data_IF_173492940209
#
_entry.id   IF_173492940209
#
_cell.length_a   1.000
_cell.length_b   1.000
_cell.length_c   1.000
_cell.angle_alpha   90.00
_cell.angle_beta   90.00
_cell.angle_gamma   90.00
#
_symmetry.space_group_name_H-M   'P 1'
#
loop_
_entity.id
_entity.type
_entity.pdbx_description
1 polymer ?
#
# COMPACT_ATOMS: atom_id res chain seq x y z
N UNK A 1 -19.15 -18.08 -36.97
CA UNK A 1 -17.84 -17.35 -36.83
C UNK A 1 -18.72 -15.97 -36.47
N UNK A 2 -18.53 -15.38 -35.33
CA UNK A 2 -19.33 -13.76 -34.90
C UNK A 2 -17.66 -13.63 -33.98
N UNK A 3 -16.90 -12.98 -34.37
CA UNK A 3 -16.14 -11.80 -33.65
C UNK A 3 -16.48 -11.32 -32.58
N UNK A 4 -16.01 -11.84 -31.10
CA UNK A 4 -16.89 -11.29 -30.01
C UNK A 4 -15.48 -10.38 -29.99
N UNK A 5 -15.49 -8.81 -29.88
CA UNK A 5 -14.95 -7.65 -30.12
C UNK A 5 -14.23 -8.00 -27.97
N UNK A 6 -13.15 -8.47 -28.51
CA UNK A 6 -11.94 -9.34 -27.46
C UNK A 6 -12.37 -8.27 -25.87
N UNK A 7 -12.99 -8.78 -24.72
CA UNK A 7 -12.37 -9.02 -24.00
C UNK A 7 -11.38 -8.82 -23.72
N UNK A 8 -10.46 -7.75 -22.41
CA UNK A 8 -9.31 -7.14 -22.35
C UNK A 8 -9.01 -8.38 -21.25
N UNK A 9 -8.16 -9.24 -22.36
CA UNK A 9 -7.26 -10.57 -20.88
C UNK A 9 -6.01 -10.40 -20.65
N UNK A 10 -6.11 -10.59 -19.33
CA UNK A 10 -4.87 -10.60 -18.72
C UNK A 10 -3.65 -11.71 -18.94
N UNK A 11 -2.51 -11.42 -18.80
CA UNK A 11 -1.63 -12.44 -19.63
C UNK A 11 -0.98 -13.24 -18.23
N UNK A 12 -1.35 -14.60 -17.71
CA UNK A 12 -0.32 -14.70 -16.33
C UNK A 12 1.12 -15.26 -16.96
N UNK A 13 1.82 -14.41 -15.69
CA UNK A 13 3.08 -14.65 -15.63
C UNK A 13 3.72 -15.12 -14.10
N UNK A 14 4.44 -16.04 -14.09
CA UNK A 14 5.13 -16.53 -12.59
C UNK A 14 6.48 -16.18 -12.72
N UNK A 15 7.39 -15.51 -11.98
CA UNK A 15 8.51 -15.43 -11.54
C UNK A 15 8.93 -16.41 -11.20
N UNK A 16 10.14 -16.99 -10.89
CA UNK A 16 10.65 -17.05 -9.98
C UNK A 16 11.39 -16.60 -8.55
N UNK A 17 11.11 -16.75 -7.44
CA UNK A 17 12.00 -16.11 -6.43
C UNK A 17 13.12 -15.72 -6.78
N UNK A 18 14.35 -15.88 -7.24
CA UNK A 18 15.35 -15.26 -7.64
C UNK A 18 14.91 -13.97 -8.38
N UNK A 19 14.17 -14.13 -9.63
CA UNK A 19 13.77 -13.01 -10.16
C UNK A 19 13.19 -12.02 -9.95
N UNK A 20 12.29 -12.72 -8.98
CA UNK A 20 11.26 -11.40 -8.54
C UNK A 20 12.00 -10.84 -6.93
N UNK A 21 13.09 -11.40 -6.44
CA UNK A 21 13.87 -10.62 -5.56
C UNK A 21 14.67 -9.66 -6.03
N UNK A 22 15.24 -9.81 -7.13
CA UNK A 22 16.22 -8.80 -8.01
C UNK A 22 15.52 -7.52 -8.42
N UNK A 23 14.18 -7.59 -8.40
CA UNK A 23 13.53 -6.30 -8.77
C UNK A 23 13.44 -5.39 -7.56
N UNK A 24 14.46 -3.97 -8.38
CA UNK A 24 14.98 -2.79 -7.13
C UNK A 24 14.05 -2.62 -6.39
N UNK A 25 14.16 -2.17 -5.21
CA UNK A 25 13.29 -1.94 -3.57
C UNK A 25 13.31 -0.53 -4.09
N UNK A 26 12.48 0.03 -3.63
CA UNK A 26 12.61 1.68 -3.11
C UNK A 26 12.88 1.80 -1.50
N UNK A 27 13.31 2.75 -1.20
CA UNK A 27 13.58 3.31 0.42
C UNK A 27 11.72 3.28 0.83
N UNK A 28 11.68 2.95 1.99
CA UNK A 28 10.25 2.75 2.73
C UNK A 28 9.74 4.09 2.81
N UNK A 29 8.17 4.32 2.17
CA UNK A 29 7.32 5.21 2.15
C UNK A 29 7.54 6.28 3.05
N UNK A 30 7.31 5.36 4.42
CA UNK A 30 7.25 6.61 5.54
C UNK A 30 8.79 7.11 6.03
N UNK A 31 10.11 6.52 5.45
CA UNK A 31 11.14 7.22 5.45
C UNK A 31 10.92 8.55 4.18
N UNK A 32 11.11 7.93 3.13
CA UNK A 32 10.76 8.99 2.08
C UNK A 32 9.75 10.37 2.27
N UNK A 33 8.75 10.10 3.23
CA UNK A 33 7.87 11.00 3.62
C UNK A 33 8.10 11.64 4.72
N UNK A 34 9.07 11.24 5.85
CA UNK A 34 9.47 11.75 6.29
C UNK A 34 10.62 12.42 6.49
N UNK A 35 12.00 12.56 5.10
CA UNK A 35 12.20 13.37 4.85
C UNK A 35 11.70 14.33 3.93
N UNK A 36 10.92 14.37 3.52
CA UNK A 36 10.28 15.45 2.70
C UNK A 36 9.66 16.32 3.78
N UNK A 37 9.39 15.90 4.62
CA UNK A 37 8.70 16.35 5.69
C UNK A 37 9.63 17.29 6.50
N UNK A 38 11.09 16.74 7.02
CA UNK A 38 12.25 17.01 7.24
C UNK A 38 12.53 18.60 6.58
N UNK A 39 12.76 18.52 5.59
CA UNK A 39 13.35 19.19 4.10
C UNK A 39 12.45 20.96 4.71
N UNK A 40 10.68 20.41 4.58
CA UNK A 40 10.27 21.63 4.71
C UNK A 40 10.32 22.21 6.07
N UNK A 41 10.11 21.83 7.00
CA UNK A 41 10.19 22.28 8.26
C UNK A 41 11.59 22.66 9.10
N UNK A 42 13.05 22.16 8.06
CA UNK A 42 14.56 22.58 8.22
C UNK A 42 14.37 24.03 7.38
N UNK A 43 13.64 24.02 6.51
CA UNK A 43 13.74 25.42 5.81
C UNK A 43 13.17 26.51 6.06
N UNK A 44 11.50 25.95 6.65
CA UNK A 44 10.87 27.14 7.57
C UNK A 44 11.85 27.24 8.60
N UNK A 45 11.79 26.27 9.75
CA UNK A 45 12.73 27.01 11.30
C UNK A 45 13.81 27.90 11.04
N UNK A 46 14.52 27.22 9.82
CA UNK A 46 16.35 27.98 9.62
C UNK A 46 15.98 29.46 8.97
N UNK A 47 15.12 29.44 7.86
CA UNK A 47 14.52 31.40 7.72
C UNK A 47 14.15 31.60 8.95
N UNK A 48 13.25 31.18 9.83
CA UNK A 48 12.61 31.83 11.15
C UNK A 48 13.99 32.05 11.84
N UNK A 49 14.61 31.56 12.22
CA UNK A 49 15.76 31.83 13.23
C UNK A 49 16.88 32.88 12.12
N UNK A 50 17.16 32.37 10.74
CA UNK A 50 18.14 33.07 10.27
C UNK A 50 18.00 35.06 10.32
N UNK A 51 16.76 34.66 9.88
CA UNK A 51 15.99 36.63 9.82
C UNK A 51 15.88 37.13 11.29
N UNK A 52 15.60 36.03 12.34
CA UNK A 52 15.31 36.73 13.73
C UNK A 52 13.80 37.14 13.53
N UNK A 53 12.97 36.73 13.07
CA UNK A 53 11.10 36.76 12.70
C UNK A 53 10.91 37.18 14.08
N UNK A 54 11.28 36.92 15.20
CA UNK A 54 10.61 36.82 16.94
C UNK A 54 10.61 38.39 16.83
N UNK A 55 11.95 39.01 16.35
CA UNK A 55 12.41 40.34 16.97
C UNK A 55 11.67 41.49 16.81
N UNK A 56 10.69 41.00 15.67
CA UNK A 56 9.50 42.42 14.91
C UNK A 56 8.20 42.45 14.53
N UNK A 57 7.53 41.68 15.81
CA UNK A 57 6.58 40.82 15.35
C UNK A 57 5.19 42.28 14.86
N UNK A 58 5.52 43.41 15.24
CA UNK A 58 5.28 44.49 14.58
C UNK A 58 5.16 45.45 13.51
N UNK A 59 5.98 44.56 12.44
CA UNK A 59 6.56 45.22 11.47
C UNK A 59 5.36 44.93 10.56
N UNK A 60 5.25 46.35 9.79
CA UNK A 60 4.07 45.95 8.65
C UNK A 60 4.47 45.12 7.49
N UNK A 61 3.43 43.93 7.22
CA UNK A 61 3.36 42.74 6.96
C UNK A 61 3.11 43.39 5.06
N UNK A 62 3.27 44.54 4.60
CA UNK A 62 3.49 44.49 3.25
C UNK A 62 4.00 46.15 2.96
N UNK A 63 4.14 46.92 2.43
CA UNK A 63 4.88 48.41 2.34
C UNK A 63 3.82 48.84 0.91
N UNK A 64 2.74 49.63 1.29
CA UNK A 64 2.06 50.45 0.58
C UNK A 64 0.66 49.59 0.09
N UNK A 65 -0.05 50.15 -0.89
CA UNK A 65 -1.65 49.53 -1.44
C UNK A 65 -1.09 47.85 -1.27
N UNK A 66 -2.30 46.67 -0.70
CA UNK A 66 -2.73 45.80 -0.73
C UNK A 66 -2.57 44.91 -2.12
N UNK A 67 -1.75 44.13 -2.59
CA UNK A 67 -1.47 43.53 -3.88
C UNK A 67 -1.87 41.97 -4.09
N UNK A 68 -1.75 41.78 -5.06
CA UNK A 68 -2.08 39.91 -5.22
C UNK A 68 -0.95 39.43 -4.99
N UNK A 69 0.48 39.61 -4.83
CA UNK A 69 1.98 39.26 -4.34
C UNK A 69 1.52 39.15 -2.85
N UNK A 70 0.98 39.76 -1.85
CA UNK A 70 0.95 40.03 -0.87
C UNK A 70 -0.13 38.52 -0.22
N UNK A 71 -0.90 38.55 -1.20
CA UNK A 71 -1.77 37.46 -0.74
C UNK A 71 -1.01 36.32 -1.13
N UNK A 72 -0.41 36.17 -1.99
CA UNK A 72 0.65 34.51 -2.15
C UNK A 72 1.36 34.66 -1.77
N UNK A 73 2.26 35.49 -1.21
CA UNK A 73 3.14 35.97 -0.07
C UNK A 73 2.55 34.93 1.21
N UNK A 74 1.65 35.71 2.08
CA UNK A 74 1.20 35.18 3.56
C UNK A 74 0.42 33.69 3.16
N UNK A 75 -0.05 33.55 2.16
CA UNK A 75 -0.71 31.97 1.81
C UNK A 75 0.31 31.39 1.95
N UNK A 76 1.48 31.56 0.79
CA UNK A 76 2.28 30.64 1.21
C UNK A 76 3.32 30.26 2.24
N UNK A 77 3.40 31.21 2.85
CA UNK A 77 4.72 31.06 4.16
C UNK A 77 2.87 30.40 5.69
N UNK A 78 1.58 30.60 5.31
CA UNK A 78 0.60 29.94 6.23
C UNK A 78 0.81 28.52 5.73
N UNK A 79 0.68 28.17 4.73
CA UNK A 79 0.63 26.78 3.98
C UNK A 79 1.51 25.75 4.41
N UNK A 80 2.86 26.53 4.23
CA UNK A 80 4.14 25.64 4.47
C UNK A 80 4.52 25.49 5.88
N UNK A 81 3.79 26.43 7.11
CA UNK A 81 3.90 26.37 8.32
C UNK A 81 3.05 25.42 9.04
N UNK A 82 1.60 25.45 8.15
CA UNK A 82 0.77 24.58 8.54
C UNK A 82 1.24 22.88 7.88
N UNK A 83 2.07 22.77 6.98
CA UNK A 83 2.33 21.46 6.46
C UNK A 83 3.75 21.25 7.43
N UNK A 84 4.48 22.36 8.09
CA UNK A 84 5.61 21.81 8.98
C UNK A 84 4.67 21.40 10.67
N UNK A 85 3.81 21.67 10.80
CA UNK A 85 3.63 21.31 11.60
C UNK A 85 2.19 20.33 12.03
N UNK A 86 1.62 20.05 10.84
CA UNK A 86 1.02 18.89 10.75
C UNK A 86 0.75 18.05 9.36
N UNK A 87 2.59 18.60 8.90
CA UNK A 87 2.45 17.47 7.10
C UNK A 87 2.52 16.18 7.71
N UNK A 88 3.65 15.61 9.23
CA UNK A 88 3.07 14.59 9.16
C UNK A 88 2.01 13.49 9.41
N UNK A 89 0.52 13.81 9.83
CA UNK A 89 -0.50 13.45 9.15
C UNK A 89 -0.95 13.04 7.45
N UNK A 90 -0.37 14.09 6.27
CA UNK A 90 -0.28 14.11 5.60
C UNK A 90 0.35 12.67 4.57
N UNK A 91 0.97 12.30 5.40
CA UNK A 91 2.27 10.80 5.29
C UNK A 91 2.09 10.19 3.69
N UNK A 92 1.08 10.50 2.66
CA UNK A 92 1.47 10.18 1.50
C UNK A 92 1.42 11.39 0.56
N UNK A 93 1.43 12.07 0.94
CA UNK A 93 1.63 13.31 -0.15
C UNK A 93 3.11 14.04 0.11
N UNK A 94 3.42 14.12 1.14
CA UNK A 94 4.50 14.80 1.57
C UNK A 94 5.54 15.07 0.25
N UNK A 95 6.41 13.88 -0.76
CA UNK A 95 7.32 13.53 -1.53
C UNK A 95 6.80 14.51 -2.31
N UNK A 96 5.86 14.53 -3.26
CA UNK A 96 5.12 15.58 -3.98
C UNK A 96 4.86 17.15 -3.75
N UNK A 97 4.45 17.38 -2.78
CA UNK A 97 4.25 18.97 -1.75
C UNK A 97 5.25 19.23 -1.12
N UNK A 98 6.24 19.05 -0.61
CA UNK A 98 7.50 19.44 -0.28
C UNK A 98 8.05 20.63 -0.95
N UNK A 99 8.70 20.09 -2.66
CA UNK A 99 9.15 21.29 -3.53
C UNK A 99 8.44 21.99 -4.02
N UNK A 100 6.69 21.82 -4.49
CA UNK A 100 5.57 22.52 -4.34
C UNK A 100 5.58 23.80 -3.54
N UNK A 101 5.55 23.38 -2.33
CA UNK A 101 5.20 24.45 -1.50
C UNK A 101 5.90 25.22 -1.25
N UNK A 102 7.49 24.69 -0.90
CA UNK A 102 9.01 25.52 -1.03
C UNK A 102 8.96 26.09 -2.49
N UNK A 103 8.90 26.09 -3.44
CA UNK A 103 8.71 26.36 -4.40
C UNK A 103 7.94 27.68 -4.55
N UNK A 104 6.16 27.31 -4.14
CA UNK A 104 5.82 28.85 -4.51
C UNK A 104 6.00 29.86 -3.15
N UNK A 105 6.67 29.37 -2.24
CA UNK A 105 7.15 30.50 -1.12
C UNK A 105 8.82 31.10 -2.20
N UNK A 106 9.12 30.12 -2.29
CA UNK A 106 10.18 31.07 -3.34
C UNK A 106 9.98 31.55 -4.34
N UNK A 107 8.81 31.72 -5.09
CA UNK A 107 8.86 32.82 -5.97
C UNK A 107 7.92 33.86 -5.60
N UNK A 108 6.70 33.94 -4.70
CA UNK A 108 6.83 34.57 -3.54
C UNK A 108 7.90 35.46 -3.31
N UNK A 109 8.63 34.90 -2.73
CA UNK A 109 9.87 35.97 -1.85
C UNK A 109 10.47 36.50 -2.99
N UNK A 110 10.76 35.87 -4.23
CA UNK A 110 11.39 36.28 -5.18
C UNK A 110 10.82 37.74 -6.01
N UNK A 111 9.93 37.62 -6.21
CA UNK A 111 9.21 38.55 -6.57
C UNK A 111 9.03 39.34 -5.82
N UNK A 112 8.86 39.59 -4.40
CA UNK A 112 8.94 40.58 -3.23
C UNK A 112 10.55 40.95 -3.35
N UNK A 113 11.54 40.68 -4.06
CA UNK A 113 13.12 40.76 -4.11
C UNK A 113 13.48 40.84 -2.34
N UNK A 114 12.68 39.80 -1.51
CA UNK A 114 12.96 39.47 -0.09
C UNK A 114 14.79 38.73 -0.63
N UNK A 115 15.40 39.09 0.85
CA UNK A 115 16.85 38.60 1.10
C UNK A 115 16.79 37.28 1.15
N UNK A 116 15.60 36.77 1.80
CA UNK A 116 15.00 35.37 2.65
C UNK A 116 14.57 34.44 1.44
N UNK A 117 14.76 34.41 -0.18
CA UNK A 117 14.45 34.05 -1.14
C UNK A 117 15.51 32.96 -1.73
N UNK A 118 16.56 33.23 -1.23
CA UNK A 118 17.65 32.13 -1.94
C UNK A 118 17.59 30.94 -1.02
N UNK A 119 17.28 31.40 0.27
CA UNK A 119 16.98 30.19 1.29
C UNK A 119 15.94 29.40 0.64
N UNK A 120 14.73 29.82 0.78
CA UNK A 120 13.28 29.37 -0.09
C UNK A 120 13.67 28.51 -1.30
N UNK A 121 14.80 29.19 -2.37
CA UNK A 121 15.39 28.25 -3.35
C UNK A 121 15.85 27.24 -2.59
N UNK A 122 17.09 27.36 -2.11
CA UNK A 122 17.84 26.30 -1.77
C UNK A 122 16.76 25.28 -0.85
N UNK A 123 16.12 25.01 -0.11
CA UNK A 123 14.77 24.62 0.36
C UNK A 123 14.45 23.62 -0.49
N UNK A 124 13.79 24.79 -1.72
CA UNK A 124 12.79 23.88 -2.72
C UNK A 124 14.01 22.95 -3.55
N UNK A 125 14.88 22.89 -4.04
CA UNK A 125 16.17 22.64 -4.49
C UNK A 125 16.25 21.12 -3.83
N UNK A 126 16.44 21.29 -2.46
CA UNK A 126 17.27 19.76 -1.94
C UNK A 126 15.55 19.10 -1.78
N UNK A 127 14.47 19.58 -1.60
CA UNK A 127 13.27 18.72 -1.70
C UNK A 127 13.14 18.28 -3.03
N UNK A 128 13.28 18.99 -4.38
CA UNK A 128 13.03 18.83 -5.54
C UNK A 128 14.07 17.49 -5.81
N UNK A 129 15.58 17.74 -5.62
CA UNK A 129 16.59 16.28 -5.69
C UNK A 129 16.14 15.26 -5.42
N UNK A 130 15.57 15.31 -3.55
CA UNK A 130 14.82 14.24 -3.07
C UNK A 130 13.97 13.52 -3.87
N UNK A 131 12.70 13.81 -4.29
CA UNK A 131 11.59 13.79 -5.12
C UNK A 131 12.23 13.05 -6.94
N UNK A 132 13.29 13.75 -7.08
CA UNK A 132 13.99 12.86 -8.21
C UNK A 132 14.31 12.01 -8.13
N UNK A 133 15.50 11.82 -7.17
CA UNK A 133 15.98 10.59 -6.71
C UNK A 133 14.66 9.23 -6.38
N UNK A 134 13.41 9.99 -6.34
CA UNK A 134 12.74 8.38 -5.81
C UNK A 134 12.15 8.46 -6.94
N UNK A 135 11.53 9.34 -7.96
CA UNK A 135 11.49 9.13 -9.04
C UNK A 135 12.05 8.59 -10.21
N UNK A 136 13.60 8.69 -10.14
CA UNK A 136 14.57 7.40 -10.80
C UNK A 136 14.13 5.94 -10.24
N UNK A 137 14.06 5.69 -9.00
CA UNK A 137 14.42 4.74 -8.23
C UNK A 137 12.44 4.11 -9.07
N UNK A 138 11.75 4.74 -9.01
CA UNK A 138 10.39 4.36 -9.53
C UNK A 138 10.53 4.26 -10.55
N UNK A 139 11.16 4.59 -11.98
CA UNK A 139 11.60 4.63 -12.87
C UNK A 139 11.78 3.13 -13.20
N UNK A 140 13.14 3.14 -12.50
CA UNK A 140 13.52 1.84 -13.16
C UNK A 140 13.39 0.27 -12.44
N UNK A 141 12.68 0.73 -11.38
CA UNK A 141 11.83 -0.30 -11.11
C UNK A 141 10.42 -0.61 -12.22
N UNK A 142 10.01 0.09 -12.37
CA UNK A 142 8.97 0.02 -13.86
C UNK A 142 9.36 -0.63 -14.95
N UNK A 143 10.57 0.45 -15.23
CA UNK A 143 11.82 -0.68 -16.67
C UNK A 143 11.56 -2.12 -16.05
N UNK A 144 12.31 -2.26 -14.82
CA UNK A 144 12.92 -3.67 -14.46
C UNK A 144 11.74 -4.82 -14.79
N UNK A 145 10.67 -4.13 -14.17
CA UNK A 145 8.84 -5.11 -14.10
C UNK A 145 8.87 -5.28 -15.38
N UNK A 146 8.93 -4.47 -16.19
CA UNK A 146 8.63 -4.44 -17.86
C UNK A 146 9.37 -5.18 -18.28
N UNK A 147 10.39 -5.12 -18.37
CA UNK A 147 11.76 -6.04 -19.05
C UNK A 147 11.63 -7.64 -18.16
N UNK A 148 10.87 -7.82 -17.18
CA UNK A 148 10.81 -9.24 -16.27
C UNK A 148 9.55 -9.91 -17.08
N UNK A 149 8.62 -9.18 -17.33
CA UNK A 149 7.41 -9.34 -17.80
C UNK A 149 7.41 -10.10 -19.38
N UNK A 150 8.20 -9.21 -19.94
CA UNK A 150 8.84 -9.68 -21.28
C UNK A 150 10.04 -10.89 -21.42
N UNK A 151 10.27 -10.97 -20.38
CA UNK A 151 11.58 -12.51 -20.25
C UNK A 151 10.66 -13.86 -20.10
N UNK A 152 9.64 -13.48 -19.27
CA UNK A 152 8.94 -14.60 -18.51
C UNK A 152 7.87 -15.38 -19.59
N UNK A 153 8.14 -16.70 -20.19
CA UNK A 153 6.96 -17.48 -20.37
C UNK A 153 5.44 -17.12 -20.55
N UNK A 154 4.90 -16.72 -21.22
CA UNK A 154 3.67 -16.10 -21.69
C UNK A 154 2.80 -17.49 -21.41
N UNK A 155 2.18 -17.28 -20.11
CA UNK A 155 1.06 -18.54 -19.40
C UNK A 155 -0.67 -18.38 -20.10
N UNK A 156 -1.62 -18.57 -19.67
CA UNK A 156 -2.76 -18.61 -19.73
C UNK A 156 -3.12 -17.43 -20.05
N UNK A 157 -4.09 -16.88 -21.15
CA UNK A 157 -4.93 -15.97 -21.31
C UNK A 157 -5.72 -15.80 -20.34
N UNK A 158 -6.34 -15.06 -19.18
CA UNK A 158 -7.27 -14.72 -18.20
C UNK A 158 -8.02 -13.86 -18.54
N UNK A 159 -9.39 -13.95 -18.87
CA UNK A 159 -9.84 -12.93 -18.87
C UNK A 159 -11.00 -12.22 -17.94
N UNK A 160 -11.45 -11.05 -17.72
CA UNK A 160 -12.07 -9.93 -16.09
C UNK A 160 -13.26 -10.58 -16.40
N UNK A 161 -13.60 -11.34 -15.27
CA UNK A 161 -15.02 -11.35 -14.84
C UNK A 161 -15.56 -9.72 -14.55
N UNK A 162 -17.05 -9.44 -14.67
CA UNK A 162 -17.44 -8.08 -14.90
C UNK A 162 -17.30 -6.73 -13.50
N UNK A 163 -17.62 -7.71 -12.37
CA UNK A 163 -17.16 -7.56 -11.49
C UNK A 163 -15.55 -6.69 -10.91
N UNK A 164 -14.80 -7.39 -11.40
CA UNK A 164 -13.21 -7.11 -11.42
C UNK A 164 -12.90 -6.10 -12.59
N UNK A 165 -13.41 -5.99 -13.57
CA UNK A 165 -13.62 -5.02 -14.89
C UNK A 165 -13.91 -3.31 -14.31
N UNK A 166 -15.03 -3.45 -13.22
CA UNK A 166 -15.25 -1.97 -13.22
C UNK A 166 -14.22 -1.29 -11.95
N UNK A 167 -13.78 -2.48 -11.05
CA UNK A 167 -12.81 -2.14 -9.96
C UNK A 167 -11.76 -1.73 -10.80
N UNK A 168 -10.69 -2.67 -11.69
CA UNK A 168 -10.07 -2.25 -12.28
C UNK A 168 -9.68 -0.67 -12.74
N UNK A 169 -11.32 -0.45 -13.41
CA UNK A 169 -11.43 0.95 -13.84
C UNK A 169 -11.29 1.85 -13.05
N UNK A 170 -12.16 1.72 -12.03
CA UNK A 170 -12.63 2.74 -11.03
C UNK A 170 -11.53 3.16 -10.06
N UNK A 171 -10.64 2.12 -9.84
CA UNK A 171 -9.86 2.07 -8.79
C UNK A 171 -8.29 2.68 -9.76
N UNK A 172 -8.14 2.31 -10.93
CA UNK A 172 -6.93 2.79 -12.00
C UNK A 172 -7.21 4.39 -12.21
N UNK A 173 -8.36 5.00 -12.25
CA UNK A 173 -8.70 6.72 -12.45
C UNK A 173 -9.20 6.94 -11.16
N UNK A 174 -9.18 6.43 -9.85
CA UNK A 174 -9.57 7.30 -8.51
C UNK A 174 -8.91 8.55 -8.69
N UNK A 175 -7.62 8.50 -8.44
CA UNK A 175 -6.30 9.24 -8.15
C UNK A 175 -6.82 10.52 -9.22
N UNK A 176 -6.56 10.07 -10.62
CA UNK A 176 -6.97 11.33 -11.66
C UNK A 176 -8.47 11.78 -11.26
N UNK A 177 -9.68 10.55 -10.90
CA UNK A 177 -10.97 11.58 -10.73
C UNK A 177 -10.21 12.91 -9.23
N UNK A 178 -10.00 12.47 -8.10
CA UNK A 178 -9.83 12.79 -6.94
C UNK A 178 -8.72 14.14 -7.61
N UNK A 179 -8.21 14.36 -7.84
CA UNK A 179 -7.12 15.59 -8.94
C UNK A 179 -8.10 16.05 -9.27
N UNK A 180 -8.77 15.67 -10.54
CA UNK A 180 -10.00 16.80 -10.97
C UNK A 180 -10.99 17.15 -10.23
N UNK A 181 -11.55 16.70 -8.74
CA UNK A 181 -11.85 17.05 -7.90
C UNK A 181 -11.20 17.87 -7.03
N UNK A 182 -10.01 18.03 -6.76
CA UNK A 182 -9.28 18.98 -6.13
C UNK A 182 -8.67 20.39 -7.08
N UNK A 183 -8.70 20.06 -8.45
CA UNK A 183 -8.44 21.12 -9.34
C UNK A 183 -9.82 22.02 -9.15
N UNK A 184 -11.20 21.46 -9.28
CA UNK A 184 -11.98 22.32 -9.28
C UNK A 184 -12.38 22.83 -8.09
N UNK A 185 -12.07 22.27 -7.04
CA UNK A 185 -11.93 23.12 -5.92
C UNK A 185 -11.13 24.28 -6.04
N UNK A 186 -10.24 23.73 -5.91
CA UNK A 186 -9.04 24.94 -6.47
C UNK A 186 -9.30 26.01 -7.04
N UNK A 187 -9.74 26.29 -8.39
CA UNK A 187 -10.42 26.58 -9.25
C UNK A 187 -11.73 27.54 -8.33
N UNK A 188 -12.57 26.74 -7.48
CA UNK A 188 -13.51 27.76 -7.19
C UNK A 188 -13.42 28.70 -5.60
N UNK A 189 -11.94 27.74 -5.20
CA UNK A 189 -11.44 28.92 -4.23
C UNK A 189 -10.65 29.73 -4.50
N UNK A 190 -9.76 29.81 -5.54
CA UNK A 190 -9.67 31.09 -6.53
C UNK A 190 -10.11 31.97 -6.70
N UNK A 191 -11.42 31.65 -7.42
CA UNK A 191 -12.58 32.89 -8.11
C UNK A 191 -12.97 33.74 -6.81
N UNK A 192 -12.99 32.90 -5.61
CA UNK A 192 -13.64 33.31 -4.28
C UNK A 192 -12.26 34.45 -3.61
N UNK A 193 -11.15 33.95 -3.69
CA UNK A 193 -9.99 34.67 -2.97
C UNK A 193 -10.51 35.89 -4.26
N UNK A 194 -9.87 35.75 -5.29
CA UNK A 194 -9.84 36.78 -6.54
C UNK A 194 -11.42 37.89 -5.94
N UNK A 195 -12.49 37.15 -5.80
CA UNK A 195 -13.53 38.02 -5.69
C UNK A 195 -13.38 39.55 -4.48
N UNK A 196 -13.21 38.74 -3.29
CA UNK A 196 -12.69 39.27 -1.93
C UNK A 196 -11.20 40.08 -2.19
N UNK A 197 -10.52 39.92 -3.08
CA UNK A 197 -9.31 40.57 -2.88
C UNK A 197 -9.55 41.82 -4.04
N UNK A 198 -10.40 41.64 -5.05
CA UNK A 198 -11.05 42.85 -5.79
C UNK A 198 -11.59 44.34 -4.68
N UNK A 199 -12.38 43.60 -3.84
CA UNK A 199 -12.25 45.11 -2.48
C UNK A 199 -11.37 45.26 -1.81
N UNK A 200 -10.13 44.77 -1.69
CA UNK A 200 -9.28 45.01 -0.74
C UNK A 200 -8.16 45.39 -1.33
N UNK A 201 -7.90 45.23 -2.90
CA UNK A 201 -7.37 45.80 -3.95
C UNK A 201 -6.12 47.12 -3.27
N UNK A 202 -5.11 47.81 -3.63
CA UNK A 202 -4.76 49.26 -2.99
C UNK A 202 -4.64 49.87 -2.02
N UNK A 203 -5.54 49.08 -0.91
CA UNK A 203 -5.88 49.74 0.87
C UNK A 203 -4.63 49.54 1.41
N UNK A 204 -4.46 50.13 2.31
CA UNK A 204 -3.53 50.37 3.54
C UNK A 204 -3.55 49.52 4.73
N UNK A 205 -2.33 48.81 4.93
CA UNK A 205 -2.67 48.13 6.42
C UNK A 205 -3.35 48.80 6.94
N UNK A 206 -3.45 49.95 7.62
CA UNK A 206 -4.10 50.38 8.54
C UNK A 206 -5.41 50.57 8.04
N UNK A 207 -5.86 50.75 7.10
CA UNK A 207 -7.30 50.50 6.59
C UNK A 207 -8.24 49.05 5.78
N UNK A 208 -7.32 48.37 6.23
CA UNK A 208 -7.87 46.93 6.50
C UNK A 208 -8.55 46.29 7.84
N UNK A 209 -7.75 47.16 8.90
CA UNK A 209 -7.89 47.40 10.54
C UNK A 209 -8.15 45.22 11.17
N UNK A 210 -8.23 44.57 10.48
CA UNK A 210 -7.95 43.22 10.65
C UNK A 210 -7.39 42.15 9.36
N UNK A 211 -6.75 41.37 9.35
CA UNK A 211 -6.22 40.20 8.86
C UNK A 211 -6.99 40.32 7.61
N UNK A 212 -6.13 40.58 6.48
CA UNK A 212 -7.23 40.03 5.17
C UNK A 212 -8.34 38.53 4.89
N UNK A 213 -9.31 38.92 4.57
CA UNK A 213 -9.95 38.20 4.32
C UNK A 213 -9.28 36.51 2.68
N UNK A 214 -8.70 37.26 1.76
CA UNK A 214 -8.37 37.12 1.03
C UNK A 214 -6.98 35.79 0.89
N UNK A 215 -6.49 36.37 1.82
CA UNK A 215 -5.07 35.78 2.57
C UNK A 215 -5.27 34.02 3.17
N UNK A 216 -6.74 34.62 3.89
CA UNK A 216 -7.26 33.21 4.77
C UNK A 216 -7.45 32.11 3.77
N UNK A 217 -8.00 32.78 2.44
CA UNK A 217 -9.04 31.85 1.67
C UNK A 217 -8.08 31.50 0.57
N UNK A 218 -6.55 31.94 0.13
CA UNK A 218 -5.76 31.84 -0.76
C UNK A 218 -5.02 30.38 -0.12
N UNK A 219 -4.83 30.01 1.30
CA UNK A 219 -3.82 29.42 1.93
C UNK A 219 -5.15 27.78 1.43
N UNK A 220 -6.09 27.40 1.28
CA UNK A 220 -6.61 26.29 1.04
C UNK A 220 -6.91 26.20 -0.55
N UNK A 221 -6.43 27.42 -1.00
CA UNK A 221 -6.75 27.32 -2.81
C UNK A 221 -5.36 26.37 -3.15
N UNK A 222 -4.35 27.29 -2.66
CA UNK A 222 -3.05 27.29 -2.99
C UNK A 222 -2.83 25.07 -2.23
N UNK A 223 -3.00 24.70 -1.55
CA UNK A 223 -3.30 23.01 -1.03
C UNK A 223 -3.74 22.65 -1.73
N UNK A 224 -5.43 22.89 -2.24
CA UNK A 224 -6.32 22.14 -3.26
C UNK A 224 -5.12 22.23 -4.71
N UNK A 225 -5.08 23.36 -4.97
CA UNK A 225 -4.30 23.33 -6.27
C UNK A 225 -2.84 22.60 -6.38
N UNK A 226 -1.91 22.46 -5.22
CA UNK A 226 -1.00 21.59 -5.00
C UNK A 226 -1.17 20.10 -5.02
N UNK A 227 -2.19 19.78 -4.52
CA UNK A 227 -2.75 18.31 -4.10
C UNK A 227 -3.14 17.91 -5.43
N UNK A 228 -4.00 18.60 -5.85
CA UNK A 228 -4.20 18.69 -7.72
C UNK A 228 -3.10 18.23 -8.62
N UNK A 229 -1.69 19.01 -8.60
CA UNK A 229 -1.23 18.84 -9.29
C UNK A 229 -0.27 17.06 -8.77
N UNK A 230 -0.05 16.68 -7.64
CA UNK A 230 0.48 15.83 -7.59
C UNK A 230 -0.52 14.65 -6.85
N UNK A 231 -1.31 14.38 -7.49
CA UNK A 231 -2.53 13.82 -7.82
C UNK A 231 -3.06 13.39 -9.30
N UNK A 232 -3.29 14.56 -9.63
CA UNK A 232 -2.78 14.33 -11.45
C UNK A 232 -1.59 13.17 -11.84
N UNK A 233 -0.02 14.06 -11.71
CA UNK A 233 0.72 13.47 -11.61
C UNK A 233 0.77 11.81 -11.26
N UNK A 234 0.40 11.58 -10.48
CA UNK A 234 0.41 10.13 -9.98
C UNK A 234 -0.26 9.51 -10.88
N UNK A 235 -1.44 9.67 -11.40
CA UNK A 235 -2.69 9.20 -12.33
C UNK A 235 -2.20 9.27 -13.31
N UNK A 236 -1.15 9.97 -13.67
CA UNK A 236 -0.62 9.96 -15.24
C UNK A 236 0.76 9.06 -15.15
N UNK A 237 1.83 9.10 -14.02
CA UNK A 237 2.48 7.90 -13.92
C UNK A 237 2.25 6.40 -13.94
N UNK A 238 1.02 6.28 -13.26
CA UNK A 238 0.13 5.30 -13.17
C UNK A 238 -0.25 4.74 -14.16
N UNK A 239 -0.92 5.44 -15.48
CA UNK A 239 -1.18 5.60 -16.24
C UNK A 239 -0.39 4.97 -17.60
N UNK A 240 0.85 5.63 -17.64
CA UNK A 240 2.17 5.61 -18.38
C UNK A 240 2.75 4.16 -17.79
N UNK A 241 3.20 4.12 -16.73
CA UNK A 241 3.39 2.60 -16.14
C UNK A 241 2.81 1.19 -16.50
N UNK A 242 1.43 1.54 -16.58
CA UNK A 242 0.44 0.44 -17.15
C UNK A 242 0.61 0.16 -18.99
N UNK A 243 1.08 1.39 -19.19
CA UNK A 243 0.97 1.47 -20.69
C UNK A 243 2.59 1.11 -20.82
N UNK A 244 3.38 0.93 -20.59
CA UNK A 244 4.86 0.49 -20.57
C UNK A 244 4.73 -0.97 -20.12
N UNK A 245 4.39 -1.22 -19.11
CA UNK A 245 4.55 -2.58 -18.53
C UNK A 245 3.26 -4.20 -19.62
N UNK A 246 2.11 -3.50 -19.49
CA UNK A 246 1.45 -4.32 -20.22
C UNK A 246 0.44 -4.63 -19.33
N UNK A 247 -0.24 -5.79 -19.87
CA UNK A 247 -1.50 -6.23 -19.38
C UNK A 247 -1.24 -7.87 -18.64
N UNK A 248 -0.47 -7.63 -17.22
CA UNK A 248 -0.36 -8.97 -16.86
C UNK A 248 -0.80 -9.97 -15.20
N UNK A 249 -1.30 -10.74 -14.95
CA UNK A 249 -1.22 -11.61 -13.96
C UNK A 249 -0.28 -12.16 -13.48
N UNK A 250 0.29 -11.10 -12.57
CA UNK A 250 0.98 -11.72 -11.61
C UNK A 250 1.26 -13.05 -10.68
N UNK A 251 1.54 -14.24 -10.80
CA UNK A 251 1.72 -15.31 -10.27
C UNK A 251 3.13 -15.08 -8.97
N UNK A 252 2.60 -14.97 -7.92
CA UNK A 252 4.09 -14.45 -7.07
C UNK A 252 4.49 -15.58 -6.36
N UNK A 253 5.96 -15.68 -6.43
CA UNK A 253 6.79 -16.53 -5.70
C UNK A 253 6.80 -16.55 -4.28
N UNK A 254 6.84 -17.70 -3.36
CA UNK A 254 6.96 -17.49 -1.72
C UNK A 254 8.87 -16.82 -1.99
N UNK A 255 8.54 -15.61 -0.93
CA UNK A 255 9.37 -15.01 -0.11
C UNK A 255 9.63 -13.76 -1.08
N UNK A 256 11.19 -12.71 -0.72
CA UNK A 256 11.27 -11.78 -0.80
C UNK A 256 11.09 -10.92 -1.66
N UNK A 257 10.02 -9.89 -2.20
CA UNK A 257 10.05 -9.26 -3.55
C UNK A 257 9.64 -8.01 -2.97
N UNK A 258 9.42 -7.11 -4.05
CA UNK A 258 9.00 -5.53 -3.82
C UNK A 258 7.62 -5.64 -3.46
N UNK A 259 6.86 -6.28 -3.54
CA UNK A 259 5.33 -6.56 -2.85
C UNK A 259 5.09 -7.84 -2.24
N UNK A 260 4.10 -7.91 -1.31
CA UNK A 260 3.63 -9.08 -0.69
C UNK A 260 2.12 -9.03 -0.92
N UNK A 261 1.99 -10.16 -1.14
CA UNK A 261 0.15 -10.27 -1.03
C UNK A 261 -0.34 -10.44 0.52
N UNK A 262 -1.16 -9.29 0.78
CA UNK A 262 -1.57 -9.34 1.86
C UNK A 262 -2.87 -9.71 1.46
N UNK A 263 -3.25 -10.93 1.97
CA UNK A 263 -4.93 -11.69 2.23
C UNK A 263 -5.17 -10.78 3.59
N UNK A 264 -6.67 -10.71 3.61
CA UNK A 264 -7.10 -10.08 4.93
C UNK A 264 -6.87 -11.61 5.39
N UNK A 265 -6.34 -11.59 7.10
CA UNK A 265 -6.18 -12.38 8.13
C UNK A 265 -7.46 -13.35 8.60
N UNK A 266 -8.19 -13.24 7.57
CA UNK A 266 -9.18 -14.77 7.52
C UNK A 266 -9.39 -15.77 6.98
N UNK A 267 -7.75 -15.94 6.46
CA UNK A 267 -7.24 -17.33 6.56
C UNK A 267 -6.76 -17.80 7.91
N UNK A 268 -7.13 -19.39 7.68
CA UNK A 268 -7.68 -19.95 9.03
C UNK A 268 -6.08 -20.04 9.90
N UNK A 269 -6.48 -19.64 11.17
CA UNK A 269 -5.54 -19.89 12.23
C UNK A 269 -4.85 -21.18 12.63
N UNK A 270 -4.19 -21.07 12.20
CA UNK A 270 -3.18 -22.89 12.29
C UNK A 270 -4.08 -23.52 13.41
N UNK A 271 -4.19 -24.87 13.33
CA UNK A 271 -5.13 -25.67 14.62
C UNK A 271 -6.08 -25.67 14.05
N UNK A 272 -6.96 -25.06 13.55
CA UNK A 272 -8.16 -25.13 13.06
C UNK A 272 -8.28 -26.62 11.88
N UNK A 273 -9.71 -26.91 12.37
CA UNK A 273 -9.77 -27.73 11.65
C UNK A 273 -10.85 -27.62 10.22
N UNK A 274 -10.55 -27.94 9.08
CA UNK A 274 -11.37 -27.92 7.77
C UNK A 274 -12.43 -28.67 7.86
N UNK A 275 -13.37 -28.30 8.57
CA UNK A 275 -14.71 -29.46 8.33
C UNK A 275 -14.89 -30.32 6.90
N UNK A 276 -14.82 -29.43 5.78
CA UNK A 276 -15.51 -29.62 4.19
C UNK A 276 -14.20 -30.67 4.11
N UNK A 277 -12.86 -30.52 4.26
CA UNK A 277 -11.90 -31.33 4.13
C UNK A 277 -11.16 -32.51 4.69
N UNK A 278 -11.97 -32.37 5.92
CA UNK A 278 -11.33 -33.25 6.40
C UNK A 278 -12.52 -34.60 6.89
N UNK A 279 -13.98 -34.00 6.13
CA UNK A 279 -15.32 -34.78 6.85
C UNK A 279 -15.18 -36.29 6.09
N UNK A 280 -14.04 -37.14 5.81
CA UNK A 280 -13.78 -38.26 5.66
C UNK A 280 -13.89 -39.15 7.18
N UNK A 281 -13.19 -38.97 8.40
CA UNK A 281 -12.83 -39.38 9.34
C UNK A 281 -13.91 -39.13 10.53
N UNK A 282 -14.27 -40.37 11.50
CA UNK A 282 -15.36 -40.40 12.70
C UNK A 282 -14.97 -38.96 13.46
N UNK A 283 -16.24 -38.11 13.29
CA UNK A 283 -17.27 -37.06 14.39
C UNK A 283 -15.71 -36.95 15.33
N UNK A 284 -14.47 -35.73 14.82
CA UNK A 284 -13.93 -35.12 16.08
C UNK A 284 -14.56 -35.29 17.45
N UNK A 285 -13.89 -35.48 18.46
CA UNK A 285 -14.81 -35.47 20.00
C UNK A 285 -14.52 -34.07 20.06
N UNK A 286 -14.01 -33.03 19.22
CA UNK A 286 -13.96 -31.48 19.35
C UNK A 286 -15.20 -31.11 18.50
N UNK A 287 -15.27 -31.50 17.74
CA UNK A 287 -16.82 -30.77 17.39
C UNK A 287 -18.01 -31.37 17.97
N UNK A 288 -17.83 -32.38 18.60
CA UNK A 288 -19.05 -33.00 19.48
C UNK A 288 -19.20 -32.34 21.02
N UNK A 289 -17.76 -31.95 21.33
CA UNK A 289 -17.74 -31.34 22.49
C UNK A 289 -18.50 -30.10 22.71
N UNK A 290 -18.46 -29.02 21.40
CA UNK A 290 -18.13 -27.65 20.89
C UNK A 290 -19.94 -27.91 20.71
N UNK A 291 -20.53 -28.87 20.34
CA UNK A 291 -22.02 -28.68 19.97
C UNK A 291 -22.73 -29.00 21.25
N UNK A 292 -22.22 -30.26 22.58
CA UNK A 292 -22.54 -30.24 23.97
C UNK A 292 -22.42 -29.05 24.42
N UNK A 293 -21.32 -28.36 24.34
CA UNK A 293 -20.91 -27.02 25.60
C UNK A 293 -21.94 -25.55 24.42
N UNK A 294 -22.54 -25.84 23.64
CA UNK A 294 -23.19 -24.70 23.15
C UNK A 294 -23.59 -25.10 22.33
N UNK A 295 -25.26 -25.72 23.12
CA UNK A 295 -26.40 -26.25 21.75
C UNK A 295 -27.21 -25.69 21.02
N UNK A 296 -27.10 -24.14 21.43
CA UNK A 296 -28.25 -23.42 20.78
C UNK A 296 -27.05 -23.42 19.53
N UNK A 297 -25.91 -22.70 19.39
CA UNK A 297 -25.48 -22.67 18.02
C UNK A 297 -25.02 -24.00 17.29
N UNK A 298 -25.70 -25.09 17.85
CA UNK A 298 -24.86 -26.52 17.12
C UNK A 298 -25.43 -26.82 15.36
N UNK A 299 -25.86 -25.76 14.53
CA UNK A 299 -25.97 -26.17 13.23
C UNK A 299 -25.23 -25.38 12.73
N UNK A 300 -24.95 -24.04 13.48
CA UNK A 300 -24.00 -22.86 12.76
C UNK A 300 -22.34 -23.80 13.25
N UNK A 301 -22.25 -23.86 14.50
CA UNK A 301 -20.77 -24.80 14.81
C UNK A 301 -20.43 -26.29 13.77
N UNK A 302 -21.94 -26.62 13.22
CA UNK A 302 -21.88 -27.60 12.12
C UNK A 302 -21.19 -27.07 10.96
N UNK A 303 -22.21 -26.32 10.71
CA UNK A 303 -21.60 -25.43 9.24
C UNK A 303 -20.60 -24.31 9.14
N UNK A 304 -19.80 -24.58 10.31
CA UNK A 304 -18.84 -23.64 10.05
C UNK A 304 -17.46 -24.33 9.20
N UNK A 305 -16.28 -23.72 9.33
CA UNK A 305 -14.96 -24.05 8.47
C UNK A 305 -14.21 -24.35 9.83
N UNK A 306 -14.38 -23.31 10.36
CA UNK A 306 -13.31 -22.78 11.62
C UNK A 306 -13.27 -23.64 12.87
N UNK A 307 -13.18 -25.02 13.12
CA UNK A 307 -13.40 -25.45 14.55
C UNK A 307 -11.45 -25.98 15.26
N UNK A 308 -11.31 -25.48 16.21
CA UNK A 308 -10.56 -25.02 16.73
C UNK A 308 -10.04 -26.60 17.24
N UNK A 309 -8.74 -27.56 16.78
CA UNK A 309 -8.43 -28.62 16.99
C UNK A 309 -7.84 -28.61 18.85
N UNK A 310 -8.66 -29.70 19.46
CA UNK A 310 -8.44 -29.73 20.16
C UNK A 310 -7.05 -30.56 21.02
N UNK A 311 -5.84 -29.99 21.70
CA UNK A 311 -4.70 -30.57 21.60
C UNK A 311 -4.54 -31.85 22.22
N UNK A 312 -5.54 -32.44 22.97
CA UNK A 312 -5.94 -33.79 23.54
C UNK A 312 -7.10 -34.73 22.23
N UNK A 313 -7.05 -34.20 21.18
CA UNK A 313 -8.00 -34.64 20.35
C UNK A 313 -7.42 -36.39 19.79
N UNK A 314 -7.41 -37.61 20.16
CA UNK A 314 -7.07 -38.61 19.78
C UNK A 314 -6.36 -38.97 18.00
N UNK A 315 -7.76 -38.13 17.22
CA UNK A 315 -7.46 -37.51 16.21
C UNK A 315 -7.08 -36.96 15.06
N UNK A 316 -6.90 -35.61 15.61
CA UNK A 316 -6.17 -34.33 15.11
C UNK A 316 -5.62 -33.73 16.41
N UNK A 317 -5.12 -34.06 18.08
CA UNK A 317 -4.40 -33.51 18.44
C UNK A 317 -2.99 -33.74 18.50
N UNK A 318 -2.35 -33.19 19.24
CA UNK A 318 -0.49 -33.27 19.12
C UNK A 318 0.25 -34.58 18.89
N UNK A 319 -0.55 -35.50 19.70
CA UNK A 319 -0.15 -36.99 20.12
C UNK A 319 0.06 -37.63 18.84
N UNK A 320 -1.38 -37.30 18.30
CA UNK A 320 -1.73 -38.28 16.76
C UNK A 320 -0.60 -37.23 15.64
N UNK A 321 -0.39 -35.93 15.52
CA UNK A 321 0.79 -35.90 14.81
C UNK A 321 1.72 -36.09 14.84
N UNK A 322 2.04 -36.54 16.52
CA UNK A 322 3.29 -37.37 16.39
C UNK A 322 3.47 -38.69 16.16
N UNK A 323 2.79 -39.05 15.63
CA UNK A 323 2.20 -40.72 15.54
C UNK A 323 2.38 -40.70 13.85
N UNK A 324 1.89 -39.81 12.96
CA UNK A 324 2.60 -39.94 11.95
C UNK A 324 3.66 -40.05 11.32
N UNK A 325 3.92 -40.91 10.13
CA UNK A 325 5.05 -40.98 9.37
C UNK A 325 5.39 -40.31 8.77
N UNK A 326 6.60 -40.17 7.78
CA UNK A 326 6.85 -38.64 7.89
C UNK A 326 6.01 -38.89 6.18
N UNK A 327 5.92 -39.48 5.50
CA UNK A 327 5.09 -39.53 4.43
C UNK A 327 3.70 -38.95 4.34
N UNK A 328 3.00 -40.25 5.46
CA UNK A 328 1.70 -39.42 6.09
C UNK A 328 1.19 -38.04 5.71
N UNK A 329 2.13 -38.16 7.15
CA UNK A 329 2.33 -36.50 7.33
C UNK A 329 2.12 -35.55 6.12
N UNK A 330 3.10 -35.74 4.92
CA UNK A 330 3.25 -34.58 3.79
C UNK A 330 2.18 -35.12 2.79
N UNK A 331 1.52 -36.10 3.26
CA UNK A 331 0.27 -36.44 2.01
C UNK A 331 -0.72 -35.75 2.57
N UNK A 332 -0.42 -35.44 3.96
CA UNK A 332 -1.63 -34.58 4.95
C UNK A 332 -1.78 -32.98 5.02
N UNK A 333 -0.39 -32.79 4.43
CA UNK A 333 0.42 -31.26 4.50
C UNK A 333 -0.72 -30.37 4.21
N UNK A 334 -1.84 -30.59 3.17
CA UNK A 334 -3.01 -29.30 2.84
C UNK A 334 -4.16 -29.44 4.38
N UNK A 335 -4.13 -30.15 5.16
CA UNK A 335 -4.77 -30.18 6.40
C UNK A 335 -4.36 -28.85 7.41
N UNK A 336 -5.10 -27.99 7.83
CA UNK A 336 -4.96 -26.67 8.54
C UNK A 336 -4.49 -27.17 9.89
N UNK A 337 -5.21 -28.40 10.67
CA UNK A 337 -5.12 -28.65 11.92
C UNK A 337 -3.38 -29.40 12.30
N UNK A 338 -2.38 -29.69 10.89
CA UNK A 338 -1.18 -30.08 11.10
C UNK A 338 -0.43 -28.67 11.76
N UNK A 339 -1.00 -27.82 11.92
CA UNK A 339 0.04 -26.48 11.68
C UNK A 339 -0.04 -25.92 13.12
N UNK A 340 0.89 -25.20 13.77
CA UNK A 340 0.84 -24.10 14.59
C UNK A 340 -0.19 -22.78 14.31
N UNK A 341 -0.76 -22.37 15.10
CA UNK A 341 -1.40 -20.88 14.95
C UNK A 341 -0.82 -19.65 14.34
N UNK A 342 0.76 -19.59 15.19
CA UNK A 342 1.35 -19.14 14.48
C UNK A 342 2.96 -18.78 13.14
N UNK A 343 2.26 -20.24 12.32
CA UNK A 343 3.03 -20.82 11.44
C UNK A 343 2.51 -20.31 10.26
N UNK A 344 3.15 -20.11 9.37
CA UNK A 344 2.64 -20.38 7.89
C UNK A 344 2.34 -21.15 7.39
N UNK A 345 1.13 -21.63 6.93
CA UNK A 345 0.21 -22.86 5.93
C UNK A 345 1.27 -22.70 5.06
N UNK A 346 1.64 -24.02 4.43
CA UNK A 346 2.07 -24.64 3.28
C UNK A 346 1.22 -24.49 2.09
N UNK A 347 1.73 -23.41 1.02
CA UNK A 347 1.21 -23.67 -0.06
C UNK A 347 1.37 -24.44 -1.09
N UNK A 348 0.39 -25.28 -1.76
CA UNK A 348 0.77 -26.97 -2.25
C UNK A 348 1.13 -25.76 -4.32
N UNK A 349 1.54 -26.45 -5.02
CA UNK A 349 1.89 -25.92 -6.22
C UNK A 349 0.02 -27.06 -7.00
N UNK A 350 -0.10 -27.66 -6.33
CA UNK A 350 -0.71 -28.61 -6.58
C UNK A 350 -2.46 -28.42 -6.57
N UNK A 351 -2.53 -27.10 -5.60
CA UNK A 351 -3.78 -26.32 -5.48
C UNK A 351 -4.98 -26.42 -6.40
N UNK A 352 -5.94 -27.03 -7.06
CA UNK A 352 -6.23 -26.96 -7.57
C UNK A 352 -7.59 -25.97 -7.48
N UNK A 353 -7.47 -25.57 -6.28
CA UNK A 353 -8.04 -24.00 -5.87
C UNK A 353 -7.47 -23.23 -6.83
N UNK A 354 -8.63 -21.83 -6.52
CA UNK A 354 -8.16 -20.62 -7.36
C UNK A 354 -6.30 -19.77 -6.98
N UNK A 355 -5.63 -19.76 -7.79
CA UNK A 355 -4.05 -19.63 -7.95
C UNK A 355 -4.35 -17.83 -7.41
N UNK A 356 -3.51 -17.59 -6.30
CA UNK A 356 -2.94 -15.92 -6.24
C UNK A 356 -2.39 -15.24 -7.35
N UNK A 357 -2.48 -14.31 -7.46
CA UNK A 357 -2.34 -13.51 -8.28
C UNK A 357 -2.66 -11.85 -7.53
N UNK A 358 -1.57 -11.03 -8.02
CA UNK A 358 -1.24 -9.72 -8.40
C UNK A 358 -1.40 -9.45 -9.74
N UNK A 359 -2.86 -8.79 -10.30
CA UNK A 359 -3.26 -8.23 -11.49
C UNK A 359 -3.05 -6.60 -11.56
N UNK A 360 -1.87 -6.47 -13.01
CA UNK A 360 -1.54 -4.94 -13.27
C UNK A 360 -0.29 -4.39 -12.77
N UNK A 361 0.63 -5.57 -11.38
CA UNK A 361 0.83 -4.75 -11.29
C UNK A 361 2.12 -4.05 -12.02
N UNK A 362 2.79 -2.81 -11.79
CA UNK A 362 3.59 -2.10 -12.49
C UNK A 362 5.12 -0.97 -12.39
N UNK A 363 5.33 -2.14 -10.85
CA UNK A 363 5.69 -1.66 -9.90
C UNK A 363 5.51 -0.27 -8.80
N UNK A 364 5.83 0.51 -8.15
CA UNK A 364 4.99 1.17 -7.02
C UNK A 364 4.70 2.41 -7.70
N UNK A 365 4.53 2.33 -9.15
CA UNK A 365 3.31 3.54 -9.66
C UNK A 365 2.06 2.90 -9.68
N UNK A 366 1.99 1.66 -9.88
CA UNK A 366 0.71 0.78 -9.60
C UNK A 366 1.40 -0.60 -9.13
N UNK A 367 0.32 -0.65 -7.40
CA UNK A 367 0.85 -2.01 -7.33
C UNK A 367 0.58 -3.03 -7.22
N UNK A 368 -1.01 -2.99 -8.76
CA UNK A 368 -1.38 -3.57 -9.17
C UNK A 368 -3.11 -4.15 -7.94
N UNK A 369 -3.98 -4.98 -7.97
CA UNK A 369 -5.05 -5.55 -7.05
C UNK A 369 -5.05 -6.93 -6.88
N UNK A 370 -4.82 -7.48 -5.73
CA UNK A 370 -4.99 -9.12 -5.12
C UNK A 370 -6.01 -9.39 -5.92
N UNK A 371 -5.98 -11.05 -6.29
CA UNK A 371 -6.71 -11.35 -7.28
C UNK A 371 -6.52 -12.83 -7.31
N UNK A 372 -7.74 -13.87 -8.05
CA UNK A 372 -7.35 -15.25 -7.42
C UNK A 372 -7.83 -15.78 -9.27
N UNK A 373 -7.08 -16.48 -9.86
CA UNK A 373 -7.29 -17.33 -11.19
C UNK A 373 -8.59 -18.37 -10.86
N UNK A 374 -9.60 -18.34 -10.99
CA UNK A 374 -10.79 -19.26 -11.23
C UNK A 374 -10.73 -20.29 -12.26
N UNK A 375 -10.98 -21.43 -11.93
CA UNK A 375 -10.87 -22.70 -13.02
C UNK A 375 -11.35 -22.68 -14.23
N UNK A 376 -12.34 -21.41 -14.33
CA UNK A 376 -12.59 -20.97 -15.68
C UNK A 376 -12.12 -20.08 -16.51
N UNK A 377 -10.95 -19.82 -16.40
CA UNK A 377 -10.01 -18.98 -16.76
C UNK A 377 -10.21 -17.61 -16.65
N UNK A 378 -10.69 -17.68 -15.78
CA UNK A 378 -11.40 -15.86 -15.32
C UNK A 378 -10.44 -15.54 -14.19
N UNK A 379 -9.90 -13.90 -14.70
CA UNK A 379 -9.64 -13.19 -12.97
C UNK A 379 -10.73 -12.53 -12.07
N UNK A 380 -10.59 -13.20 -10.39
CA UNK A 380 -11.60 -12.54 -9.97
C UNK A 380 -10.58 -11.51 -9.00
N UNK A 381 -11.30 -10.40 -8.05
CA UNK A 381 -10.68 -9.26 -7.30
C UNK A 381 -11.40 -9.27 -6.33
N UNK A 382 -10.85 -9.65 -5.13
CA UNK A 382 -11.13 -9.54 -3.70
C UNK A 382 -12.16 -8.43 -3.74
N UNK A 383 -13.44 -8.84 -2.98
CA UNK A 383 -14.59 -8.17 -3.13
C UNK A 383 -14.33 -6.21 -2.35
N UNK A 384 -13.33 -6.18 -1.35
CA UNK A 384 -13.03 -4.88 -0.29
C UNK A 384 -11.37 -5.17 -0.86
N UNK A 385 -10.37 -5.66 -2.08
CA UNK A 385 -8.78 -5.77 -1.89
C UNK A 385 -8.67 -3.88 -1.85
N UNK A 386 -7.97 -2.97 -1.50
CA UNK A 386 -6.86 -2.21 -1.71
C UNK A 386 -5.59 -3.00 -2.72
N UNK A 387 -5.09 -1.67 -3.39
CA UNK A 387 -3.72 -2.03 -4.32
C UNK A 387 -3.03 -2.94 -3.10
N UNK A 388 -1.99 -3.82 -3.89
CA UNK A 388 -1.31 -4.45 -2.95
C UNK A 388 0.02 -3.84 -2.10
N UNK A 389 0.13 -3.97 -1.13
CA UNK A 389 1.24 -2.93 -0.20
C UNK A 389 2.66 -3.54 -0.95
N UNK A 390 3.27 -2.58 -0.98
CA UNK A 390 4.56 -2.67 -0.82
C UNK A 390 5.48 -2.98 0.13
N UNK A 391 6.68 -3.72 0.45
CA UNK A 391 7.12 -4.64 0.96
C UNK A 391 7.94 -3.29 2.42
N UNK A 392 7.67 -3.02 3.31
CA UNK A 392 8.30 -1.93 3.82
C UNK A 392 7.19 -1.03 4.52
N UNK A 393 5.72 -0.96 3.61
CA UNK A 393 4.63 -0.28 3.90
C UNK A 393 4.01 -0.50 5.33
N UNK A 394 4.44 -1.66 6.32
CA UNK A 394 4.34 -1.49 7.48
C UNK A 394 4.22 -0.89 8.71
N UNK A 395 4.20 0.39 8.32
CA UNK A 395 3.71 1.06 9.46
C UNK A 395 3.22 0.15 10.67
N UNK A 396 3.72 0.16 12.03
CA UNK A 396 3.65 -0.56 12.52
C UNK A 396 2.23 -0.76 13.33
N UNK A 397 1.50 -1.31 12.57
CA UNK A 397 -0.50 -1.31 13.17
C UNK A 397 -1.14 -1.89 12.60
N UNK A 398 -0.80 -2.39 11.40
CA UNK A 398 -1.40 -4.08 10.60
C UNK A 398 0.01 -4.58 10.56
N UNK A 399 0.89 -5.12 11.53
CA UNK A 399 1.45 -6.48 12.05
C UNK A 399 0.55 -7.20 13.01
N UNK A 400 -0.78 -8.13 11.96
CA UNK A 400 -0.75 -9.26 12.91
C UNK A 400 0.55 -9.77 13.50
N UNK A 401 0.73 -10.76 14.21
CA UNK A 401 1.79 -11.00 15.45
C UNK A 401 2.91 -11.53 14.34
N UNK A 402 3.88 -11.30 13.79
CA UNK A 402 5.03 -11.82 13.04
C UNK A 402 4.90 -12.95 13.21
N UNK A 403 4.82 -13.99 12.31
CA UNK A 403 4.88 -15.27 12.54
C UNK A 403 5.85 -15.53 13.64
N UNK A 404 5.62 -16.48 14.88
CA UNK A 404 6.57 -16.21 15.91
C UNK A 404 7.68 -17.36 15.36
N UNK A 405 9.16 -16.95 15.68
CA UNK A 405 10.11 -17.86 15.53
C UNK A 405 9.91 -19.27 15.62
N UNK A 406 10.01 -20.41 14.89
CA UNK A 406 9.81 -21.64 15.19
C UNK A 406 10.29 -21.71 16.61
N UNK A 407 9.79 -22.69 17.80
CA UNK A 407 10.49 -23.49 18.67
C UNK A 407 11.91 -24.30 18.84
N UNK A 408 12.72 -23.13 19.62
CA UNK A 408 14.24 -23.68 19.20
C UNK A 408 14.54 -24.63 19.72
N UNK A 409 13.63 -25.78 20.23
CA UNK A 409 13.73 -27.11 21.22
C UNK A 409 12.54 -27.80 20.73
N UNK A 410 12.59 -29.46 21.07
CA UNK A 410 12.05 -29.95 21.07
C UNK A 410 11.47 -30.75 19.84
N UNK A 411 12.49 -30.27 18.67
CA UNK A 411 12.03 -30.99 17.44
C UNK A 411 12.33 -32.31 17.17
N UNK A 412 11.44 -33.05 16.28
CA UNK A 412 11.38 -34.55 16.82
C UNK A 412 11.49 -34.80 15.08
N UNK A 413 11.16 -34.14 13.92
CA UNK A 413 11.48 -34.24 12.56
C UNK A 413 11.60 -32.80 11.44
N UNK A 414 12.09 -33.21 10.55
CA UNK A 414 12.34 -32.03 9.64
C UNK A 414 11.87 -32.71 8.45
N UNK A 415 10.52 -32.98 7.64
CA UNK A 415 10.45 -33.65 6.41
C UNK A 415 10.20 -32.79 5.40
N UNK A 416 10.31 -33.00 4.23
CA UNK A 416 10.52 -32.51 2.92
C UNK A 416 9.23 -32.45 2.49
N UNK A 417 8.83 -31.13 2.01
CA UNK A 417 7.38 -31.46 1.35
C UNK A 417 7.47 -31.39 0.09
N UNK A 418 8.70 -31.15 -1.05
CA UNK A 418 9.06 -30.92 -2.24
C UNK A 418 8.93 -31.70 -3.09
N UNK A 419 8.78 -33.58 -2.63
CA UNK A 419 7.63 -34.51 -3.06
C UNK A 419 6.30 -35.13 -3.35
N UNK A 420 5.76 -33.51 -2.67
CA UNK A 420 4.21 -33.55 -2.67
C UNK A 420 3.68 -32.61 -3.25
N UNK A 421 4.33 -31.57 -3.73
CA UNK A 421 4.70 -30.10 -4.47
C UNK A 421 4.39 -29.30 -3.65
N UNK A 422 5.13 -29.30 -2.65
CA UNK A 422 5.24 -28.04 -1.44
C UNK A 422 6.54 -27.08 -1.57
N UNK A 423 6.46 -26.15 -1.93
CA UNK A 423 8.16 -25.64 -1.83
C UNK A 423 8.60 -25.41 -0.14
N UNK A 424 9.38 -26.32 0.77
CA UNK A 424 9.53 -25.97 1.55
C UNK A 424 9.35 -27.21 2.46
N UNK A 425 9.84 -27.01 4.01
CA UNK A 425 9.84 -28.39 5.16
C UNK A 425 9.12 -28.25 6.04
N UNK A 426 8.20 -29.45 6.27
CA UNK A 426 7.35 -29.45 8.06
C UNK A 426 8.46 -29.90 9.24
N UNK A 427 9.00 -28.58 10.10
CA UNK A 427 9.35 -29.10 11.29
C UNK A 427 8.90 -29.65 12.55
N UNK A 428 7.95 -30.98 13.06
CA UNK A 428 7.22 -31.01 13.88
C UNK A 428 8.03 -30.98 15.91
N UNK A 429 7.26 -30.99 16.25
CA UNK A 429 7.97 -31.10 17.76
C UNK A 429 6.98 -31.47 18.29
N UNK A 430 7.45 -32.62 19.62
CA UNK A 430 7.13 -33.30 20.95
C UNK A 430 5.49 -32.77 21.45
N UNK A 431 5.57 -31.34 21.46
CA UNK A 431 4.62 -31.10 22.70
C UNK A 431 4.15 -29.74 21.72
N UNK A 432 4.24 -29.56 20.83
CA UNK A 432 3.61 -28.38 19.39
C UNK A 432 3.18 -29.26 18.27
N UNK A 433 2.08 -28.00 17.42
CA UNK A 433 1.58 -28.37 16.08
C UNK A 433 3.30 -28.34 15.25
N UNK A 434 3.02 -28.32 13.63
CA UNK A 434 3.95 -28.47 12.77
C UNK A 434 4.60 -26.76 12.61
N UNK A 435 5.41 -26.21 12.48
CA UNK A 435 5.92 -25.08 11.73
C UNK A 435 5.99 -25.10 10.51
N UNK A 436 5.77 -24.74 9.62
CA UNK A 436 5.90 -24.24 8.01
C UNK A 436 7.34 -23.92 7.78
N UNK A 437 8.46 -24.25 7.05
CA UNK A 437 9.59 -23.85 6.95
C UNK A 437 9.55 -23.50 5.14
N UNK A 438 9.07 -22.14 4.55
CA UNK A 438 9.39 -21.70 3.60
C UNK A 438 10.46 -22.48 2.56
N UNK A 439 10.69 -23.16 1.70
CA UNK A 439 12.04 -23.44 0.68
C UNK A 439 12.40 -22.15 0.16
N UNK A 440 13.90 -22.00 0.18
CA UNK A 440 14.43 -20.92 -0.13
C UNK A 440 14.83 -21.36 -1.65
#
# INVERSE_FOLDING_TARGET
MTSTAGSATYTEIAPSSAEWAAVTRRPPRALAQRISWLLVLLTTAGIFVGFQHWNDPDAEAWDGGFQLLDVLGLASIGLVVIFSLAGWYLHQFNLGLAPLLLGIAAVAHTLDSSPEAVFWWVGTLLAALWLLFDFTLLARQTLQVRALARSLPAGTGLAQERGARTKLLLGSAAEGLWGLGAGLLAAGLWWWTLRIFAAEEGLTAAALDQASESDLWAIPALLAAALAAVLLLRALLGALARGLVGRYAWRLPTGPGPVELVWDEDEPSGGQINIERDTSEYRCICVAELVQMFPEDAEEIRESTDVSASNHCPIHGIDAINLLSPRDFASLAGSLWLWDELSGLPQSDAFTGSSPLVVGYCGSAFTGYPGTATTRGTVDIVDYADCALEVGRGDGEFAGPRPASAPSVGVVDKIDLRPFGIAGHAVRFKHARAWFVPGT
#
